data_IF_564794630354
#
_entry.id   IF_564794630354
#
_cell.length_a   1.000
_cell.length_b   1.000
_cell.length_c   1.000
_cell.angle_alpha   90.00
_cell.angle_beta   90.00
_cell.angle_gamma   90.00
#
_symmetry.space_group_name_H-M   'P 1'
#
loop_
_entity.id
_entity.type
_entity.pdbx_description
1 polymer ?
#
# COMPACT_ATOMS: atom_id res chain seq x y z
N UNK A 1 -60.54 12.58 -2.44
CA UNK A 1 -59.73 13.15 -1.25
C UNK A 1 -59.21 12.17 -0.04
N UNK A 2 -58.31 11.85 -0.67
CA UNK A 2 -56.88 11.77 -0.93
C UNK A 2 -56.17 12.01 0.35
N UNK A 3 -55.94 10.80 0.95
CA UNK A 3 -54.57 11.18 2.22
C UNK A 3 -53.97 10.03 1.27
N UNK A 4 -52.59 9.90 0.44
CA UNK A 4 -51.55 8.85 -0.01
C UNK A 4 -50.74 9.30 1.22
N UNK A 5 -50.27 8.61 2.22
CA UNK A 5 -49.26 8.06 3.21
C UNK A 5 -47.89 8.28 2.31
N UNK A 6 -47.21 9.56 2.37
CA UNK A 6 -46.18 9.37 2.49
C UNK A 6 -44.70 8.84 2.67
N UNK A 7 -44.85 7.46 1.80
CA UNK A 7 -43.95 6.26 2.41
C UNK A 7 -42.40 6.76 1.54
N UNK A 8 -41.97 7.18 2.88
CA UNK A 8 -40.66 7.75 2.73
C UNK A 8 -39.82 6.61 2.72
N UNK A 9 -39.22 6.39 1.41
CA UNK A 9 -38.04 5.56 0.69
C UNK A 9 -37.06 5.75 1.53
N UNK A 10 -37.03 4.94 2.71
CA UNK A 10 -35.54 5.16 3.34
C UNK A 10 -34.76 4.40 2.09
N UNK A 11 -33.49 5.71 1.51
CA UNK A 11 -32.48 5.00 0.94
C UNK A 11 -32.00 4.18 1.62
N UNK A 12 -31.83 2.57 1.01
CA UNK A 12 -30.80 1.59 1.72
C UNK A 12 -29.15 2.32 1.56
N UNK A 13 -28.55 1.27 2.25
CA UNK A 13 -26.72 1.96 2.55
C UNK A 13 -26.42 2.13 1.08
N UNK A 14 -25.79 3.62 0.82
CA UNK A 14 -25.32 3.48 -0.69
C UNK A 14 -24.29 2.64 -1.33
N UNK A 15 -25.50 1.90 -2.66
CA UNK A 15 -24.40 1.37 -2.97
C UNK A 15 -23.16 1.03 -3.50
N UNK A 16 -22.03 0.34 -2.46
CA UNK A 16 -20.73 0.93 -2.45
C UNK A 16 -20.05 1.17 -3.89
N UNK A 17 -20.64 -0.51 -4.06
CA UNK A 17 -19.59 -0.69 -6.03
C UNK A 17 -19.69 0.27 -7.02
N UNK A 18 -21.13 1.33 -6.94
CA UNK A 18 -20.88 1.97 -7.40
C UNK A 18 -20.76 3.50 -6.94
N UNK A 19 -20.02 4.18 -5.86
CA UNK A 19 -19.85 4.97 -5.19
C UNK A 19 -18.00 5.10 -5.62
N UNK A 20 -17.57 3.92 -4.93
CA UNK A 20 -16.24 4.02 -4.77
C UNK A 20 -15.45 4.17 -6.41
N UNK A 21 -16.04 3.81 -7.83
CA UNK A 21 -15.29 4.08 -8.89
C UNK A 21 -15.77 5.55 -9.12
N UNK A 22 -16.43 6.07 -8.83
CA UNK A 22 -17.26 7.59 -8.91
C UNK A 22 -15.82 8.38 -8.53
N UNK A 23 -15.52 8.13 -7.28
CA UNK A 23 -14.40 9.48 -6.57
C UNK A 23 -12.64 9.07 -7.33
N UNK A 24 -12.75 8.02 -7.71
CA UNK A 24 -11.80 7.85 -8.75
C UNK A 24 -11.51 8.72 -10.36
N UNK A 25 -12.87 8.59 -10.96
CA UNK A 25 -13.03 9.13 -12.22
C UNK A 25 -13.63 10.17 -12.22
N UNK A 26 -13.47 10.83 -11.25
CA UNK A 26 -13.84 12.91 -10.96
C UNK A 26 -12.11 13.02 -10.56
N UNK A 27 -11.19 12.33 -10.17
CA UNK A 27 -9.80 12.66 -10.57
C UNK A 27 -9.51 12.83 -12.05
N UNK A 28 -10.06 12.92 -12.87
CA UNK A 28 -9.54 13.42 -14.47
C UNK A 28 -7.97 13.00 -14.92
N UNK A 29 -7.36 11.58 -14.46
CA UNK A 29 -6.43 10.69 -14.74
C UNK A 29 -6.72 10.28 -16.26
N UNK A 30 -5.83 10.57 -16.89
CA UNK A 30 -6.31 10.11 -18.44
C UNK A 30 -5.85 8.24 -18.62
N UNK A 31 -5.05 7.91 -17.72
CA UNK A 31 -4.75 6.40 -17.36
C UNK A 31 -5.55 5.65 -17.00
N UNK A 32 -6.25 5.11 -18.42
CA UNK A 32 -7.55 4.02 -17.66
C UNK A 32 -6.93 3.13 -17.04
N UNK A 33 -5.84 2.53 -17.38
CA UNK A 33 -5.07 1.11 -16.87
C UNK A 33 -4.27 1.10 -15.40
N UNK A 34 -3.91 2.25 -15.43
CA UNK A 34 -3.74 2.99 -13.99
C UNK A 34 -4.93 3.36 -12.90
N UNK A 35 -5.82 3.40 -13.29
CA UNK A 35 -7.05 4.01 -12.77
C UNK A 35 -7.43 2.84 -12.38
N UNK A 36 -7.95 1.70 -13.33
CA UNK A 36 -8.10 0.37 -12.73
C UNK A 36 -7.25 -0.31 -12.03
N UNK A 37 -6.03 0.10 -11.99
CA UNK A 37 -5.39 -0.55 -10.94
C UNK A 37 -5.18 0.14 -9.50
N UNK A 38 -5.48 1.28 -9.46
CA UNK A 38 -6.00 1.99 -8.47
C UNK A 38 -7.56 1.21 -7.29
N UNK A 39 -8.09 1.62 -8.59
CA UNK A 39 -9.39 0.56 -8.00
C UNK A 39 -9.25 -0.63 -7.44
N UNK A 40 -8.78 -1.44 -8.05
CA UNK A 40 -8.21 -3.11 -7.16
C UNK A 40 -7.57 -2.53 -6.30
N UNK A 41 -6.36 -1.60 -5.75
CA UNK A 41 -5.58 -1.48 -4.96
C UNK A 41 -6.72 -1.01 -3.78
N UNK A 42 -7.49 -0.37 -4.02
CA UNK A 42 -8.52 0.52 -3.16
C UNK A 42 -9.72 -0.67 -2.35
N UNK A 43 -9.85 -1.29 -3.56
CA UNK A 43 -10.66 -2.37 -2.94
C UNK A 43 -10.20 -3.34 -1.83
N UNK A 44 -9.09 -3.71 -2.42
CA UNK A 44 -8.03 -4.73 -1.70
C UNK A 44 -7.73 -3.81 0.35
N UNK A 45 -7.49 -2.94 -0.11
CA UNK A 45 -6.97 -1.80 1.28
C UNK A 45 -8.17 -1.91 1.81
N UNK A 46 -9.33 -1.42 1.79
CA UNK A 46 -10.78 -1.30 1.98
C UNK A 46 -11.40 -2.88 2.72
N UNK A 47 -11.85 -3.49 1.70
CA UNK A 47 -12.32 -4.65 1.97
C UNK A 47 -11.65 -6.25 2.62
N UNK A 48 -10.28 -6.15 1.93
CA UNK A 48 -9.63 -7.43 2.16
C UNK A 48 -8.49 -6.67 3.71
N UNK A 49 -7.79 -6.18 3.51
CA UNK A 49 -7.35 -5.72 4.43
C UNK A 49 -7.85 -5.03 5.49
N UNK A 50 -8.37 -4.26 5.20
CA UNK A 50 -9.63 -3.21 6.26
C UNK A 50 -8.63 -1.96 6.87
N UNK A 51 -8.20 -1.57 6.34
CA UNK A 51 -7.58 -0.37 6.20
C UNK A 51 -8.33 0.87 6.67
N UNK A 52 -8.10 1.75 6.94
CA UNK A 52 -8.41 3.02 7.49
C UNK A 52 -8.55 4.11 6.86
N UNK A 53 -9.30 4.90 6.84
CA UNK A 53 -9.01 6.44 5.91
C UNK A 53 -8.36 6.10 4.53
N UNK A 54 -8.46 5.25 3.84
CA UNK A 54 -8.27 5.02 2.65
C UNK A 54 -8.51 6.14 1.19
N UNK A 55 -8.23 6.99 1.23
CA UNK A 55 -8.55 7.94 0.03
C UNK A 55 -7.97 7.87 -1.44
N UNK A 56 -8.26 8.53 -2.30
CA UNK A 56 -8.07 8.13 -3.86
C UNK A 56 -7.22 10.03 -3.66
N UNK A 57 -5.76 10.31 -4.46
CA UNK A 57 -5.39 11.48 -4.60
C UNK A 57 -4.27 11.52 -5.88
N UNK A 58 -5.28 12.91 -6.80
CA UNK A 58 -4.33 12.80 -7.69
C UNK A 58 -2.97 13.05 -7.49
N UNK A 59 -1.75 12.62 -8.47
CA UNK A 59 -0.72 13.56 -8.49
C UNK A 59 -0.69 14.16 -9.84
N UNK A 60 -0.66 15.50 -9.71
CA UNK A 60 -0.67 16.70 -11.08
C UNK A 60 0.83 16.19 -11.70
N UNK A 61 1.68 15.83 -11.04
CA UNK A 61 3.69 16.24 -11.49
C UNK A 61 3.54 14.56 -11.89
N UNK A 62 2.56 13.00 -11.99
CA UNK A 62 3.12 12.11 -12.42
C UNK A 62 2.13 11.51 -13.11
N UNK A 63 0.34 12.38 -13.22
CA UNK A 63 -0.57 12.21 -13.95
C UNK A 63 -1.17 10.36 -13.98
N UNK A 64 -1.63 10.29 -12.47
CA UNK A 64 -1.74 9.25 -12.07
C UNK A 64 -2.54 9.60 -10.26
N UNK A 65 -3.27 8.26 -10.38
CA UNK A 65 -3.83 8.07 -9.01
C UNK A 65 -2.93 7.63 -8.13
N UNK A 66 -3.09 8.56 -6.92
CA UNK A 66 -2.68 7.35 -5.55
C UNK A 66 -3.84 7.47 -4.54
N UNK A 67 -3.08 6.03 -4.10
CA UNK A 67 -4.01 6.10 -2.32
C UNK A 67 -3.11 6.37 -1.29
N UNK A 68 -3.91 7.59 -0.04
CA UNK A 68 -3.34 7.55 1.28
C UNK A 68 -4.30 6.67 2.08
N UNK A 69 -3.72 5.96 3.09
CA UNK A 69 -4.19 5.30 3.65
C UNK A 69 -3.34 5.09 5.36
N UNK A 70 -3.60 4.15 6.57
CA UNK A 70 -3.52 3.72 7.45
C UNK A 70 -3.88 2.73 7.98
N UNK A 71 -3.16 2.16 8.03
CA UNK A 71 -3.14 0.59 8.61
C UNK A 71 -3.37 0.10 9.38
N UNK A 72 -3.58 0.55 10.41
CA UNK A 72 -4.49 0.89 11.97
C UNK A 72 -5.26 2.39 11.71
N UNK A 73 -5.89 2.43 12.80
CA UNK A 73 -6.54 3.42 13.31
C UNK A 73 -5.77 3.95 14.25
N UNK A 74 -5.33 5.98 13.85
CA UNK A 74 -4.79 6.51 14.54
C UNK A 74 -2.76 6.34 14.09
N UNK A 75 -3.01 5.64 13.44
CA UNK A 75 -1.76 4.87 12.54
C UNK A 75 -0.83 5.91 11.20
N UNK A 76 0.41 6.12 10.89
CA UNK A 76 0.71 7.12 9.92
C UNK A 76 -0.02 6.96 8.79
N UNK A 77 -0.68 8.08 8.27
CA UNK A 77 -0.49 7.51 6.88
C UNK A 77 0.39 7.16 5.81
N UNK A 78 0.01 6.47 5.22
CA UNK A 78 1.07 5.53 3.42
C UNK A 78 0.54 6.27 2.44
N UNK A 79 1.45 6.27 1.50
CA UNK A 79 1.30 6.90 0.08
C UNK A 79 0.89 5.06 -0.24
N UNK A 80 0.42 4.18 -1.16
CA UNK A 80 0.18 3.60 -2.02
C UNK A 80 -0.02 4.08 -3.38
N UNK A 81 1.15 3.08 -4.41
CA UNK A 81 1.39 3.25 -5.58
C UNK A 81 1.05 2.52 -6.29
N UNK A 82 -0.65 2.44 -6.91
CA UNK A 82 -0.70 1.13 -7.68
C UNK A 82 -0.25 1.45 -9.21
N UNK A 83 0.51 0.71 -9.63
CA UNK A 83 1.44 0.37 -10.55
C UNK A 83 0.97 -0.65 -11.81
N UNK A 84 0.46 -0.57 -12.83
CA UNK A 84 -0.08 -2.11 -13.74
C UNK A 84 1.70 -2.47 -14.10
N UNK A 85 1.28 -3.78 -14.52
CA UNK A 85 2.71 -4.35 -14.28
C UNK A 85 3.44 -3.73 -16.16
N UNK A 86 2.25 -3.32 -16.74
CA UNK A 86 2.70 -2.95 -18.44
C UNK A 86 3.72 -2.02 -17.98
N UNK A 87 3.06 -1.35 -16.66
CA UNK A 87 3.94 0.41 -16.52
C UNK A 87 5.22 0.74 -16.53
N UNK A 88 6.08 0.67 -16.79
CA UNK A 88 7.54 1.04 -16.56
C UNK A 88 7.34 2.70 -15.31
N UNK A 89 8.33 2.51 -14.44
CA UNK A 89 8.71 3.74 -13.31
C UNK A 89 10.34 3.85 -13.72
N UNK A 90 10.48 5.28 -13.23
CA UNK A 90 11.66 5.62 -13.10
C UNK A 90 11.71 6.38 -11.99
N UNK A 91 13.05 6.46 -11.20
CA UNK A 91 13.80 6.89 -9.90
C UNK A 91 13.15 8.27 -9.93
N UNK A 92 12.86 9.20 -10.74
CA UNK A 92 12.33 10.64 -10.90
C UNK A 92 10.70 10.00 -10.35
N UNK A 93 10.23 9.38 -11.01
CA UNK A 93 8.51 9.08 -10.18
C UNK A 93 8.35 8.25 -8.83
N UNK A 94 9.64 7.42 -8.72
CA UNK A 94 9.51 7.24 -7.08
C UNK A 94 9.89 8.21 -6.15
N UNK A 95 10.85 9.11 -6.54
CA UNK A 95 11.28 9.70 -5.66
C UNK A 95 10.24 11.39 -5.39
N UNK A 96 9.31 11.47 -6.48
CA UNK A 96 7.86 12.62 -6.33
C UNK A 96 6.86 11.95 -5.49
N UNK A 97 6.75 10.47 -5.14
CA UNK A 97 5.72 9.96 -4.06
C UNK A 97 6.98 9.99 -2.70
N UNK A 98 7.84 9.73 -2.92
CA UNK A 98 8.59 10.01 -1.45
C UNK A 98 8.46 10.96 -1.15
N UNK A 99 8.89 12.17 -1.66
CA UNK A 99 9.10 13.47 -1.22
C UNK A 99 7.76 14.07 -0.79
N UNK A 100 6.45 13.35 -0.86
CA UNK A 100 5.48 13.76 0.03
C UNK A 100 5.22 13.52 1.28
N UNK A 101 6.43 13.14 2.17
CA UNK A 101 7.09 12.48 3.65
C UNK A 101 6.23 11.74 4.00
N UNK A 102 5.40 10.72 3.20
CA UNK A 102 4.60 9.59 3.95
C UNK A 102 5.43 8.27 3.48
N UNK A 103 5.63 7.40 4.36
CA UNK A 103 5.97 5.86 3.89
C UNK A 103 5.00 5.73 2.66
N UNK A 104 6.04 5.06 1.54
CA UNK A 104 5.48 4.76 -0.07
C UNK A 104 5.48 3.50 0.04
N UNK A 105 4.15 2.43 0.02
CA UNK A 105 3.99 1.28 -0.61
C UNK A 105 3.91 1.20 -2.33
N UNK A 106 4.43 0.54 -3.22
CA UNK A 106 4.85 0.45 -4.36
C UNK A 106 3.47 -0.83 -4.26
N UNK A 107 2.60 -1.06 -5.36
CA UNK A 107 1.78 -2.09 -5.40
C UNK A 107 1.86 -2.17 -7.17
N UNK A 108 2.28 -3.67 -7.40
CA UNK A 108 2.12 -3.71 -8.69
C UNK A 108 1.03 -4.78 -9.12
N UNK A 109 0.47 -4.25 -10.08
CA UNK A 109 -0.93 -4.64 -10.43
C UNK A 109 -0.59 -5.88 -11.44
N UNK A 110 -1.01 -7.00 -11.24
CA UNK A 110 -0.82 -8.22 -13.06
C UNK A 110 -2.04 -7.94 -13.27
N UNK A 111 -2.02 -8.30 -14.50
CA UNK A 111 -3.69 -8.49 -15.31
C UNK A 111 -4.62 -9.27 -15.41
N UNK A 112 -4.01 -10.29 -14.10
CA UNK A 112 -4.90 -11.55 -13.28
C UNK A 112 -5.46 -11.26 -11.93
N UNK A 113 -4.89 -9.87 -12.01
CA UNK A 113 -5.81 -9.13 -10.54
C UNK A 113 -4.77 -9.24 -9.35
N UNK A 114 -3.61 -9.81 -9.84
CA UNK A 114 -3.09 -10.41 -8.22
C UNK A 114 -1.80 -9.16 -8.36
N UNK A 115 -2.05 -9.03 -6.68
CA UNK A 115 -1.37 -7.65 -6.40
C UNK A 115 -0.04 -7.96 -5.38
N UNK A 116 0.42 -7.23 -5.66
CA UNK A 116 2.15 -7.60 -5.12
C UNK A 116 2.27 -6.37 -4.45
N UNK A 117 2.66 -5.85 -3.02
CA UNK A 117 2.93 -4.61 -2.17
C UNK A 117 4.32 -4.96 -1.72
N UNK A 118 5.29 -4.00 -2.29
CA UNK A 118 6.45 -3.83 -1.83
C UNK A 118 6.40 -1.96 -1.35
N UNK A 119 7.68 -2.01 0.26
CA UNK A 119 7.70 -1.00 0.52
C UNK A 119 8.67 -0.15 0.16
N UNK A 120 8.87 1.08 -0.14
CA UNK A 120 9.64 1.86 -0.78
C UNK A 120 10.34 2.77 0.13
N UNK A 121 11.69 3.11 0.27
CA UNK A 121 11.85 4.15 1.24
C UNK A 121 13.62 4.83 1.05
N UNK A 122 13.44 6.12 1.49
CA UNK A 122 14.67 7.19 1.04
C UNK A 122 15.70 6.36 1.40
N UNK A 123 16.71 5.71 1.08
CA UNK A 123 17.88 5.26 1.95
C UNK A 123 17.89 3.88 2.69
N UNK A 124 18.86 3.86 3.57
CA UNK A 124 19.24 2.43 3.88
C UNK A 124 18.06 1.93 5.13
N UNK A 125 17.60 0.66 4.80
CA UNK A 125 16.95 -0.13 6.30
C UNK A 125 17.58 -0.88 6.79
N UNK A 126 17.48 -0.89 8.33
CA UNK A 126 17.86 -2.10 9.32
C UNK A 126 17.28 -3.62 8.90
N UNK A 127 17.37 -4.33 8.52
CA UNK A 127 17.08 -5.78 8.28
C UNK A 127 16.55 -6.13 9.24
N UNK A 128 15.42 -6.82 8.72
CA UNK A 128 14.77 -7.30 10.17
C UNK A 128 16.30 -8.79 10.72
N UNK A 129 16.22 -8.61 12.29
CA UNK A 129 17.01 -9.91 12.78
C UNK A 129 16.80 -11.07 11.85
N UNK A 130 17.42 -12.17 11.62
CA UNK A 130 17.15 -13.03 10.97
C UNK A 130 16.67 -14.09 12.09
N UNK A 131 15.53 -14.87 11.26
CA UNK A 131 14.65 -15.48 12.81
C UNK A 131 14.90 -16.84 13.19
N UNK A 132 16.30 -16.93 14.07
CA UNK A 132 16.64 -18.45 14.86
C UNK A 132 17.55 -18.39 15.75
N UNK A 133 17.80 -18.83 16.00
CA UNK A 133 18.91 -18.75 17.61
C UNK A 133 20.59 -18.86 16.48
N UNK A 134 21.29 -17.98 16.55
CA UNK A 134 22.47 -18.17 16.12
C UNK A 134 22.99 -18.77 17.22
N UNK A 135 23.46 -20.15 16.64
CA UNK A 135 24.06 -20.96 17.04
C UNK A 135 25.88 -20.67 16.20
N UNK A 136 26.60 -19.70 17.32
CA UNK A 136 27.40 -19.25 17.56
C UNK A 136 28.43 -20.70 17.62
N UNK A 137 28.62 -21.40 16.65
CA UNK A 137 29.53 -22.49 16.49
C UNK A 137 31.03 -21.89 17.08
N UNK A 138 31.51 -21.99 18.62
CA UNK A 138 32.23 -21.57 19.30
C UNK A 138 33.60 -22.09 18.47
N UNK A 139 33.75 -20.94 17.77
CA UNK A 139 35.25 -21.06 17.04
C UNK A 139 36.05 -20.60 17.92
N UNK A 140 36.77 -21.16 19.40
CA UNK A 140 37.31 -20.66 20.75
C UNK A 140 37.61 -21.97 21.26
N UNK A 141 37.73 -23.17 21.18
CA UNK A 141 37.98 -24.26 22.26
C UNK A 141 39.26 -24.65 22.17
N UNK A 142 40.44 -23.91 21.51
CA UNK A 142 41.80 -24.46 20.94
C UNK A 142 43.00 -23.34 21.59
N UNK A 143 42.90 -23.49 22.77
CA UNK A 143 43.96 -22.68 23.83
C UNK A 143 44.00 -22.97 24.92
N UNK A 144 43.83 -23.81 25.72
CA UNK A 144 44.34 -24.33 26.62
C UNK A 144 44.92 -25.83 26.77
N UNK A 145 46.34 -25.77 26.20
CA UNK A 145 47.09 -26.97 26.84
C UNK A 145 48.28 -26.31 26.49
N UNK A 146 49.04 -26.09 27.89
CA UNK A 146 50.45 -25.34 27.81
C UNK A 146 50.32 -24.72 28.83
N UNK A 147 49.87 -25.48 30.15
CA UNK A 147 50.92 -25.01 31.32
C UNK A 147 51.04 -25.90 32.02
N UNK A 148 51.32 -27.52 32.47
CA UNK A 148 51.63 -27.84 33.76
C UNK A 148 53.10 -28.65 33.31
N UNK A 149 54.35 -27.94 33.03
CA UNK A 149 54.93 -28.14 34.55
C UNK A 149 55.49 -29.32 34.67
N UNK A 150 56.94 -29.99 34.13
CA UNK A 150 58.03 -30.30 34.77
C UNK A 150 58.90 -29.00 34.33
#
# INVERSE_FOLDING_TARGET
MSGASDRAEASGPPNWILHHPAQMKDLEVADSAQVHAAFLVYMDLTEVRQWKEVSCVKSPELQLVLLEAKEKEGGPVQSVLPLPVHRSLNHRSIRHVLDRGFPMLLCAVASDSTLVYQRMTDGLVTPDPPAGSFQDMGRRQHRKRRQKQH
#
